data_IF_252334888472
#
_entry.id   IF_252334888472
#
_cell.length_a   1.000
_cell.length_b   1.000
_cell.length_c   1.000
_cell.angle_alpha   90.00
_cell.angle_beta   90.00
_cell.angle_gamma   90.00
#
_symmetry.space_group_name_H-M   'P 1'
#
loop_
_entity.id
_entity.type
_entity.pdbx_description
1 polymer ?
#
# COMPACT_ATOMS: atom_id res chain seq x y z
N UNK A 1 -19.41 20.27 -81.39
CA UNK A 1 -20.96 20.20 -81.23
C UNK A 1 -21.85 19.05 -80.76
N UNK A 2 -22.27 18.73 -79.95
CA UNK A 2 -22.55 20.02 -78.53
C UNK A 2 -21.24 19.61 -77.95
N UNK A 3 -20.76 19.67 -76.74
CA UNK A 3 -21.13 19.60 -75.36
C UNK A 3 -20.68 20.76 -74.26
N UNK A 4 -20.70 21.28 -73.06
CA UNK A 4 -20.37 21.81 -71.88
C UNK A 4 -21.19 21.33 -70.55
N UNK A 5 -20.68 20.64 -69.30
CA UNK A 5 -20.89 20.70 -68.20
C UNK A 5 -19.68 20.84 -67.47
N UNK A 6 -19.88 21.78 -66.10
CA UNK A 6 -19.35 21.74 -65.27
C UNK A 6 -20.23 21.89 -64.15
N UNK A 7 -19.57 21.12 -63.09
CA UNK A 7 -20.06 20.65 -61.86
C UNK A 7 -18.44 21.05 -60.64
N UNK A 8 -18.35 22.20 -60.55
CA UNK A 8 -17.75 22.57 -59.07
C UNK A 8 -17.40 21.15 -57.94
N UNK A 9 -16.29 21.79 -57.66
CA UNK A 9 -15.82 20.78 -56.35
C UNK A 9 -16.26 21.25 -55.02
N UNK A 10 -16.76 20.60 -54.33
CA UNK A 10 -17.55 20.98 -52.79
C UNK A 10 -16.12 20.97 -51.78
N UNK A 11 -15.62 21.59 -51.63
CA UNK A 11 -14.77 22.05 -50.59
C UNK A 11 -15.50 21.31 -49.04
N UNK A 12 -15.76 20.25 -48.61
CA UNK A 12 -15.85 19.71 -47.70
C UNK A 12 -15.71 20.24 -46.09
N UNK A 13 -15.30 21.60 -45.71
CA UNK A 13 -14.94 22.17 -44.31
C UNK A 13 -15.09 21.46 -43.34
N UNK A 14 -14.33 20.58 -42.44
CA UNK A 14 -14.08 20.09 -42.03
C UNK A 14 -14.34 21.06 -40.21
N UNK A 15 -15.70 20.60 -39.41
CA UNK A 15 -16.07 21.32 -38.79
C UNK A 15 -15.30 21.21 -37.39
N UNK A 16 -14.78 21.84 -36.97
CA UNK A 16 -14.27 21.52 -35.71
C UNK A 16 -14.31 20.85 -34.42
N UNK A 17 -13.39 19.83 -34.04
CA UNK A 17 -14.25 18.91 -33.04
C UNK A 17 -14.34 19.56 -31.82
N UNK A 18 -15.45 20.27 -30.90
CA UNK A 18 -15.16 20.63 -29.65
C UNK A 18 -14.90 19.46 -28.87
N UNK A 19 -13.75 19.18 -28.59
CA UNK A 19 -13.51 18.16 -26.93
C UNK A 19 -13.74 19.01 -26.11
N UNK A 20 -14.54 18.43 -25.19
CA UNK A 20 -15.27 18.69 -24.04
C UNK A 20 -13.71 18.61 -23.33
N UNK A 21 -13.74 19.57 -22.74
CA UNK A 21 -12.53 19.48 -21.42
C UNK A 21 -13.46 18.35 -20.04
N UNK A 22 -12.48 17.36 -20.07
CA UNK A 22 -12.84 16.16 -19.24
C UNK A 22 -12.76 17.18 -17.81
N UNK A 23 -13.55 16.80 -17.02
CA UNK A 23 -13.67 17.37 -15.52
C UNK A 23 -12.13 17.50 -14.69
N UNK A 24 -11.77 18.58 -14.26
CA UNK A 24 -10.61 18.68 -13.39
C UNK A 24 -9.96 18.00 -13.36
N UNK A 25 -8.60 17.74 -13.34
CA UNK A 25 -7.98 16.52 -12.03
C UNK A 25 -8.33 16.84 -10.64
N UNK A 26 -9.45 16.26 -9.91
CA UNK A 26 -9.21 16.16 -8.10
C UNK A 26 -8.04 15.45 -7.68
N UNK A 27 -6.98 16.08 -6.91
CA UNK A 27 -5.65 15.41 -6.59
C UNK A 27 -6.08 14.17 -5.71
N UNK A 28 -7.27 13.38 -5.94
CA UNK A 28 -7.37 12.51 -4.87
C UNK A 28 -6.57 11.13 -5.20
N UNK A 29 -6.06 10.15 -4.35
CA UNK A 29 -5.55 9.00 -4.35
C UNK A 29 -6.22 8.06 -4.56
N UNK A 30 -6.11 7.65 -6.54
CA UNK A 30 -7.42 6.41 -6.87
C UNK A 30 -6.79 5.33 -6.51
N UNK A 31 -7.73 4.19 -5.91
CA UNK A 31 -7.59 2.78 -5.86
C UNK A 31 -6.80 2.21 -6.97
N UNK A 32 -6.18 1.22 -6.16
CA UNK A 32 -5.91 0.24 -7.76
C UNK A 32 -6.50 -0.47 -8.00
N UNK A 33 -6.02 -0.43 -9.41
CA UNK A 33 -7.37 -1.43 -10.47
C UNK A 33 -6.61 -2.64 -10.24
N UNK A 34 -5.93 -3.14 -9.42
CA UNK A 34 -5.46 -4.46 -8.60
C UNK A 34 -5.58 -4.60 -7.69
N UNK A 35 -5.85 -5.59 -6.66
CA UNK A 35 -5.64 -5.67 -5.06
C UNK A 35 -4.32 -6.27 -5.61
N UNK A 36 -3.70 -6.07 -3.91
CA UNK A 36 -2.35 -6.52 -3.74
C UNK A 36 -2.41 -7.98 -3.10
N UNK A 37 -3.34 -8.27 -2.26
CA UNK A 37 -3.40 -9.91 -1.99
C UNK A 37 -5.28 -10.53 -2.21
N UNK A 38 -5.89 -10.99 -2.34
CA UNK A 38 -6.93 -11.75 -1.89
C UNK A 38 -6.83 -13.21 -1.31
N UNK A 39 -8.63 -13.73 -0.65
CA UNK A 39 -8.10 -14.30 0.28
C UNK A 39 -9.66 -14.85 0.93
N UNK A 40 -10.18 -14.91 2.22
CA UNK A 40 -10.60 -14.67 3.04
C UNK A 40 -10.65 -13.98 4.23
N UNK A 41 -11.51 -13.56 4.77
CA UNK A 41 -11.50 -12.76 6.11
C UNK A 41 -12.16 -14.03 7.00
N UNK A 42 -11.61 -14.70 8.13
CA UNK A 42 -12.30 -15.38 9.29
C UNK A 42 -12.32 -14.65 10.47
N UNK A 43 -13.73 -14.94 11.06
CA UNK A 43 -14.08 -14.65 12.69
C UNK A 43 -14.58 -16.20 13.04
N UNK A 44 -13.94 -16.82 13.60
CA UNK A 44 -14.40 -18.06 14.44
C UNK A 44 -14.86 -18.83 13.21
N UNK A 45 -16.27 -19.09 13.10
CA UNK A 45 -16.84 -20.04 12.03
C UNK A 45 -17.63 -19.19 11.10
N UNK A 46 -17.62 -17.66 11.19
CA UNK A 46 -17.76 -16.61 10.39
C UNK A 46 -16.91 -16.80 9.09
N UNK A 47 -16.88 -16.56 7.68
CA UNK A 47 -15.59 -16.38 6.87
C UNK A 47 -16.53 -15.48 5.39
N UNK A 48 -16.12 -14.83 5.02
CA UNK A 48 -15.94 -13.94 3.91
C UNK A 48 -15.16 -13.82 2.89
N UNK A 49 -15.43 -13.98 1.54
CA UNK A 49 -14.06 -13.65 0.75
C UNK A 49 -14.16 -12.56 0.10
N UNK A 50 -12.84 -11.68 0.12
CA UNK A 50 -12.45 -10.55 0.67
C UNK A 50 -10.97 -10.22 -0.56
N UNK A 51 -10.43 -8.97 -0.63
CA UNK A 51 -9.90 -8.46 -1.24
C UNK A 51 -8.79 -7.28 -0.51
N UNK A 52 -7.48 -6.86 -0.40
CA UNK A 52 -7.17 -5.82 -0.11
C UNK A 52 -5.92 -4.71 -1.16
N UNK A 53 -6.76 -3.85 -1.49
CA UNK A 53 -6.20 -2.78 -2.08
C UNK A 53 -5.30 -1.54 -1.76
N UNK A 54 -4.50 -0.81 -1.67
CA UNK A 54 -3.70 -0.20 -1.46
C UNK A 54 -4.82 1.46 -1.07
N UNK A 55 -4.76 1.46 0.11
CA UNK A 55 -5.43 2.72 0.61
C UNK A 55 -4.43 4.17 0.58
N UNK A 56 -3.05 4.04 0.22
CA UNK A 56 -1.67 4.89 -0.07
C UNK A 56 -1.70 5.11 -1.74
N UNK A 57 -1.32 6.02 -2.62
CA UNK A 57 -1.04 5.85 -4.06
C UNK A 57 0.22 6.42 -3.66
N UNK A 58 1.15 5.64 -4.81
CA UNK A 58 2.42 6.47 -5.04
C UNK A 58 2.80 7.19 -6.58
N UNK A 59 1.31 7.70 -7.10
CA UNK A 59 1.33 8.17 -8.49
C UNK A 59 2.28 9.59 -8.45
N UNK A 60 2.80 10.46 -7.21
CA UNK A 60 3.49 11.59 -6.85
C UNK A 60 4.68 10.58 -6.98
N UNK A 61 5.22 9.80 -6.78
CA UNK A 61 6.52 9.28 -6.35
C UNK A 61 7.80 9.47 -7.70
N UNK A 62 8.25 10.20 -8.14
CA UNK A 62 8.91 10.64 -9.26
C UNK A 62 10.22 9.67 -9.40
N UNK A 63 9.61 8.21 -10.16
CA UNK A 63 10.85 7.32 -10.34
C UNK A 63 11.64 7.90 -11.68
N UNK A 64 12.80 7.73 -11.33
CA UNK A 64 14.00 8.13 -12.25
C UNK A 64 14.64 7.20 -13.00
N UNK A 65 14.83 7.06 -14.27
CA UNK A 65 14.95 6.23 -15.26
C UNK A 65 16.91 6.11 -15.61
N UNK A 66 17.25 5.57 -15.63
CA UNK A 66 18.90 5.39 -15.85
C UNK A 66 19.19 5.68 -17.71
N UNK A 67 19.70 6.79 -18.25
CA UNK A 67 19.44 6.75 -19.21
C UNK A 67 21.15 6.94 -19.90
N UNK A 68 21.66 6.52 -21.11
CA UNK A 68 22.49 6.59 -21.41
C UNK A 68 23.04 8.00 -22.54
N UNK A 69 23.76 9.10 -21.63
CA UNK A 69 24.29 10.48 -21.94
C UNK A 69 24.59 10.79 -23.41
N UNK A 70 24.93 9.70 -24.02
CA UNK A 70 25.72 9.97 -25.59
C UNK A 70 24.09 9.79 -26.48
N UNK A 71 23.38 8.99 -25.98
CA UNK A 71 22.20 8.49 -26.77
C UNK A 71 20.97 8.70 -26.77
N UNK A 72 20.65 9.23 -25.25
CA UNK A 72 19.67 9.21 -24.83
C UNK A 72 18.49 8.02 -24.98
N UNK A 73 19.20 6.82 -25.14
CA UNK A 73 18.21 6.01 -24.58
C UNK A 73 18.17 5.40 -23.11
N UNK A 74 17.08 4.52 -22.91
CA UNK A 74 16.81 4.17 -21.68
C UNK A 74 17.81 3.26 -21.45
N UNK A 75 18.13 2.44 -20.42
CA UNK A 75 19.09 1.78 -20.13
C UNK A 75 18.05 0.49 -19.52
N UNK A 76 18.37 -1.08 -20.01
CA UNK A 76 17.48 -1.91 -19.70
C UNK A 76 18.63 -2.90 -18.75
N UNK A 77 18.18 -2.99 -17.15
CA UNK A 77 19.31 -3.80 -16.56
C UNK A 77 18.93 -5.39 -16.88
N UNK A 78 19.65 -6.10 -17.54
CA UNK A 78 20.01 -7.08 -17.59
C UNK A 78 20.63 -7.90 -16.53
N UNK A 79 20.49 -9.42 -16.19
CA UNK A 79 21.22 -10.24 -15.21
C UNK A 79 22.61 -10.57 -15.97
N UNK A 80 23.51 -10.66 -15.12
CA UNK A 80 24.48 -10.84 -15.82
C UNK A 80 25.70 -11.51 -14.97
N UNK A 81 25.83 -13.13 -15.30
CA UNK A 81 26.84 -14.18 -14.87
C UNK A 81 28.31 -13.83 -14.90
N UNK A 82 28.73 -14.01 -14.12
CA UNK A 82 30.57 -13.34 -13.98
C UNK A 82 31.27 -13.95 -15.38
N UNK A 83 30.51 -15.42 -15.21
CA UNK A 83 31.62 -16.50 -15.97
C UNK A 83 30.55 -16.86 -17.34
N UNK A 84 29.90 -17.02 -17.28
CA UNK A 84 28.84 -17.16 -18.46
C UNK A 84 28.06 -15.90 -19.40
N UNK A 85 28.04 -14.87 -18.28
CA UNK A 85 27.60 -13.65 -19.41
C UNK A 85 25.92 -13.73 -19.25
N UNK A 86 25.15 -12.57 -20.19
CA UNK A 86 24.06 -11.92 -19.86
C UNK A 86 23.11 -13.35 -19.69
N UNK A 87 22.10 -13.60 -18.73
CA UNK A 87 21.04 -14.43 -18.39
C UNK A 87 19.61 -14.04 -18.37
N UNK A 88 18.97 -14.79 -19.04
CA UNK A 88 17.50 -14.82 -19.15
C UNK A 88 16.78 -14.74 -17.81
N UNK A 89 15.82 -13.62 -17.03
CA UNK A 89 15.18 -13.93 -15.75
C UNK A 89 14.48 -14.64 -15.35
N UNK A 90 14.23 -15.48 -16.42
CA UNK A 90 13.20 -16.71 -16.78
C UNK A 90 13.76 -18.37 -15.76
N UNK A 91 15.20 -18.19 -15.83
CA UNK A 91 15.72 -19.63 -15.39
C UNK A 91 16.72 -18.85 -14.75
N UNK A 92 16.78 -17.63 -14.27
CA UNK A 92 17.05 -17.56 -12.50
C UNK A 92 16.55 -18.13 -11.39
N UNK A 93 16.75 -19.12 -10.58
CA UNK A 93 17.11 -19.51 -9.22
C UNK A 93 16.98 -18.40 -8.03
N UNK A 94 16.06 -19.25 -7.00
CA UNK A 94 16.85 -18.21 -5.63
C UNK A 94 17.84 -19.44 -5.12
N UNK A 95 18.51 -18.96 -4.48
CA UNK A 95 19.57 -19.24 -3.64
C UNK A 95 19.46 -18.41 -2.25
N UNK A 96 19.83 -18.96 -1.20
CA UNK A 96 19.90 -18.60 -0.01
C UNK A 96 21.60 -18.64 0.92
N UNK A 97 21.72 -17.81 1.34
CA UNK A 97 23.34 -17.61 1.48
C UNK A 97 23.52 -18.73 3.10
N UNK A 98 24.30 -19.51 3.33
CA UNK A 98 24.44 -20.21 4.69
C UNK A 98 25.53 -19.76 5.52
N UNK A 99 26.27 -19.76 4.53
CA UNK A 99 27.92 -19.14 4.66
C UNK A 99 28.12 -18.00 3.64
N UNK A 100 29.56 -17.48 4.07
CA UNK A 100 29.93 -16.15 2.84
C UNK A 100 30.37 -17.30 1.81
N UNK A 101 29.41 -16.27 0.83
CA UNK A 101 29.54 -16.83 -0.83
C UNK A 101 29.14 -18.39 -1.02
N UNK A 102 28.51 -19.19 -0.05
CA UNK A 102 27.74 -20.82 -0.53
C UNK A 102 26.09 -20.65 -0.39
N UNK A 103 25.97 -20.88 -1.73
CA UNK A 103 24.87 -20.52 -1.55
C UNK A 103 23.67 -22.21 -1.74
N UNK A 104 22.33 -22.44 -0.86
CA UNK A 104 21.52 -23.54 -1.22
C UNK A 104 20.57 -22.76 -2.34
N UNK A 105 20.33 -23.36 -3.31
CA UNK A 105 19.53 -23.59 -4.74
C UNK A 105 18.21 -23.86 -3.90
N UNK A 106 17.27 -23.12 -3.22
CA UNK A 106 15.70 -23.14 -2.99
C UNK A 106 14.85 -23.41 -4.56
N UNK A 107 14.50 -24.47 -4.62
CA UNK A 107 13.35 -24.34 -5.87
C UNK A 107 12.11 -23.93 -5.32
N UNK A 108 11.45 -23.56 -6.26
CA UNK A 108 9.77 -22.60 -6.25
C UNK A 108 9.19 -24.03 -5.38
N UNK A 109 9.36 -25.55 -5.77
CA UNK A 109 8.84 -26.42 -5.24
C UNK A 109 8.36 -26.70 -3.38
N UNK A 110 9.72 -26.42 -3.20
CA UNK A 110 10.47 -26.22 -2.03
C UNK A 110 9.61 -25.10 -1.38
N UNK A 111 9.80 -23.98 -1.85
CA UNK A 111 9.16 -22.81 -1.05
C UNK A 111 7.93 -23.34 -0.72
N UNK A 112 6.75 -23.51 -1.50
CA UNK A 112 6.10 -24.61 -1.41
C UNK A 112 5.26 -25.09 -0.72
N UNK A 113 6.09 -25.98 -0.54
CA UNK A 113 6.29 -27.23 0.88
C UNK A 113 6.44 -26.33 2.08
N UNK A 114 7.02 -25.68 1.84
CA UNK A 114 6.93 -24.50 3.10
C UNK A 114 6.20 -23.63 3.46
N UNK A 115 4.99 -23.43 2.88
CA UNK A 115 4.00 -22.12 2.75
C UNK A 115 3.57 -22.46 3.89
N UNK A 116 3.04 -21.56 4.73
CA UNK A 116 2.03 -21.36 6.34
C UNK A 116 0.69 -21.85 5.43
N UNK A 117 0.18 -22.34 6.10
CA UNK A 117 -1.15 -23.07 5.78
C UNK A 117 -2.16 -22.49 5.79
N UNK A 118 -2.34 -20.78 6.53
CA UNK A 118 -2.97 -19.55 5.99
C UNK A 118 -2.72 -18.73 4.90
N UNK A 119 -1.71 -19.18 4.16
CA UNK A 119 -1.78 -18.71 3.04
C UNK A 119 -3.01 -17.67 2.41
N UNK A 120 -3.94 -17.65 2.30
CA UNK A 120 -4.54 -17.46 1.83
C UNK A 120 -6.32 -16.94 2.94
N UNK A 121 -5.79 -16.57 4.26
CA UNK A 121 -6.89 -16.34 4.74
C UNK A 121 -6.69 -15.11 5.78
N UNK A 122 -7.19 -14.11 6.03
CA UNK A 122 -7.07 -13.25 7.10
C UNK A 122 -7.96 -13.54 8.61
N UNK A 123 -7.06 -14.25 9.39
CA UNK A 123 -7.83 -15.12 10.74
C UNK A 123 -7.59 -13.81 12.10
N UNK A 124 -8.84 -13.82 12.44
CA UNK A 124 -8.96 -13.02 13.72
C UNK A 124 -8.53 -13.59 15.18
N UNK A 125 -7.39 -13.21 15.60
CA UNK A 125 -6.99 -13.58 16.45
C UNK A 125 -7.22 -13.21 18.01
N UNK A 126 -7.39 -11.48 17.98
CA UNK A 126 -8.13 -11.14 18.95
C UNK A 126 -8.97 -9.79 19.09
N UNK A 127 -9.47 -8.94 19.42
CA UNK A 127 -9.95 -8.04 19.49
C UNK A 127 -8.64 -6.96 20.62
N UNK A 128 -8.69 -5.71 21.04
CA UNK A 128 -8.12 -4.35 21.88
C UNK A 128 -8.81 -3.41 21.44
N UNK A 129 -8.48 -2.48 22.49
CA UNK A 129 -8.56 -0.68 22.03
C UNK A 129 -7.02 -0.20 20.95
N UNK A 130 -7.69 0.43 20.21
CA UNK A 130 -6.96 1.37 19.14
C UNK A 130 -5.58 1.59 19.82
N UNK A 131 -5.60 2.35 21.50
CA UNK A 131 -4.84 2.88 22.54
C UNK A 131 -3.75 1.77 22.28
N UNK A 132 -4.11 0.48 22.35
CA UNK A 132 -2.96 -0.43 23.29
C UNK A 132 -1.89 -0.39 21.87
N UNK A 133 -2.22 0.07 20.63
CA UNK A 133 -1.64 -0.29 19.73
C UNK A 133 -0.32 1.22 19.49
N UNK A 134 0.68 0.65 19.59
CA UNK A 134 1.60 2.06 20.09
C UNK A 134 1.97 2.67 18.63
N UNK A 135 1.72 4.24 18.35
CA UNK A 135 1.84 4.34 16.98
C UNK A 135 3.20 4.05 15.54
N UNK A 136 4.05 3.87 16.64
CA UNK A 136 5.77 3.13 16.04
C UNK A 136 5.23 1.67 15.47
N UNK A 137 4.27 0.71 15.69
CA UNK A 137 3.52 -0.56 15.24
C UNK A 137 2.80 -0.32 14.11
N UNK A 138 1.97 0.77 13.67
CA UNK A 138 1.54 0.86 12.34
C UNK A 138 1.87 1.18 11.22
N UNK A 139 1.69 0.41 10.06
CA UNK A 139 2.74 0.39 8.94
C UNK A 139 1.87 0.70 7.99
N UNK A 140 1.64 -0.12 6.59
CA UNK A 140 0.62 0.29 5.55
C UNK A 140 -0.80 0.19 5.72
N UNK A 141 -1.36 0.86 5.53
CA UNK A 141 -3.09 1.00 5.19
C UNK A 141 -3.65 0.51 3.72
N UNK A 142 -4.22 -0.56 4.05
CA UNK A 142 -5.27 -0.97 2.84
C UNK A 142 -6.72 -1.01 3.41
N UNK A 143 -7.48 -0.80 1.74
CA UNK A 143 -8.66 -1.00 2.20
C UNK A 143 -9.22 -2.55 2.03
N UNK A 144 -9.74 -3.20 2.59
CA UNK A 144 -10.39 -4.48 2.96
C UNK A 144 -11.47 -4.93 2.15
N UNK A 145 -12.37 -5.01 1.51
CA UNK A 145 -13.57 -4.66 0.02
C UNK A 145 -13.85 -6.54 0.41
N UNK A 146 -14.79 -6.72 -0.03
CA UNK A 146 -15.64 -7.96 -0.58
C UNK A 146 -15.47 -8.14 -1.83
N UNK A 147 -14.91 -9.36 -1.94
CA UNK A 147 -14.37 -10.36 -3.75
C UNK A 147 -15.73 -10.46 -4.31
N UNK A 148 -16.49 -11.26 -3.52
CA UNK A 148 -17.44 -11.72 -4.18
C UNK A 148 -18.93 -11.18 -3.62
N UNK A 149 -20.20 -11.40 -4.37
CA UNK A 149 -21.28 -11.09 -3.32
C UNK A 149 -22.01 -11.65 -2.46
N UNK A 150 -21.22 -13.04 -2.43
CA UNK A 150 -21.72 -14.23 -1.75
C UNK A 150 -21.43 -14.02 0.02
N UNK A 151 -20.39 -12.80 0.08
CA UNK A 151 -19.39 -12.53 1.26
C UNK A 151 -20.14 -11.25 1.80
N UNK A 152 -21.22 -10.53 0.92
CA UNK A 152 -21.42 -9.37 1.95
C UNK A 152 -22.23 -9.13 2.80
N UNK A 153 -22.65 -10.57 3.26
CA UNK A 153 -23.51 -10.55 4.54
C UNK A 153 -22.59 -10.52 5.75
N UNK A 154 -22.10 -11.20 5.65
CA UNK A 154 -20.98 -11.68 7.02
C UNK A 154 -19.64 -10.79 7.06
N UNK A 155 -19.35 -10.38 5.95
CA UNK A 155 -18.07 -8.91 5.78
C UNK A 155 -19.08 -7.69 6.55
N UNK A 156 -20.12 -7.55 6.29
CA UNK A 156 -20.83 -6.53 7.08
C UNK A 156 -21.06 -6.68 9.04
N UNK A 157 -22.02 -7.34 8.68
CA UNK A 157 -21.92 -8.30 10.19
C UNK A 157 -20.47 -7.80 11.19
N UNK A 158 -19.17 -8.48 10.53
CA UNK A 158 -17.64 -8.51 10.89
C UNK A 158 -17.57 -7.13 11.46
N UNK A 159 -18.07 -5.88 10.37
CA UNK A 159 -17.54 -4.81 10.40
C UNK A 159 -18.73 -3.58 11.41
N UNK A 160 -20.13 -4.45 11.24
CA UNK A 160 -20.84 -3.41 12.56
C UNK A 160 -20.56 -3.85 13.85
N UNK A 161 -20.42 -5.70 13.95
CA UNK A 161 -19.71 -6.08 15.30
C UNK A 161 -17.93 -4.99 15.85
N UNK A 162 -17.42 -4.60 15.07
CA UNK A 162 -16.30 -3.75 15.31
C UNK A 162 -16.54 -2.64 15.48
N UNK A 163 -17.74 -2.04 14.72
CA UNK A 163 -18.12 -0.52 15.12
C UNK A 163 -18.69 -0.51 16.30
N UNK A 164 -19.97 -1.64 16.38
CA UNK A 164 -20.34 -1.43 17.77
C UNK A 164 -19.86 -1.40 19.29
N UNK A 165 -18.51 -2.14 18.94
CA UNK A 165 -17.91 -2.69 20.16
C UNK A 165 -16.66 -1.32 20.13
N UNK A 166 -16.84 -0.65 18.85
CA UNK A 166 -15.21 0.39 19.02
C UNK A 166 -13.61 -0.17 19.36
N UNK A 167 -13.66 -1.73 18.37
CA UNK A 167 -12.53 -2.72 18.89
C UNK A 167 -11.38 -2.96 17.25
N UNK A 168 -10.42 -2.94 17.64
CA UNK A 168 -9.19 -3.54 16.97
C UNK A 168 -9.43 -4.77 16.37
N UNK A 169 -9.51 -5.45 15.40
CA UNK A 169 -9.54 -6.47 15.18
C UNK A 169 -8.20 -6.94 14.96
N UNK A 170 -7.06 -8.02 15.85
CA UNK A 170 -5.72 -8.20 15.23
C UNK A 170 -5.80 -9.37 14.95
N UNK A 171 -5.18 -9.70 14.01
CA UNK A 171 -5.65 -11.11 12.68
C UNK A 171 -3.82 -11.08 11.88
N UNK A 172 -3.64 -12.24 11.20
CA UNK A 172 -2.42 -12.23 10.45
C UNK A 172 -3.01 -12.98 8.96
N UNK A 173 -1.97 -12.54 8.39
CA UNK A 173 -2.00 -12.54 6.62
C UNK A 173 -0.73 -12.90 6.18
N UNK A 174 -0.59 -13.72 5.07
CA UNK A 174 0.49 -13.98 4.30
C UNK A 174 1.01 -13.03 3.13
N UNK A 175 1.70 -12.05 2.88
CA UNK A 175 1.64 -11.11 2.01
C UNK A 175 2.87 -11.07 1.76
N UNK A 176 3.61 -11.06 0.24
CA UNK A 176 5.00 -11.38 -0.57
C UNK A 176 5.98 -12.35 0.30
N UNK A 177 4.94 -13.55 0.29
CA UNK A 177 5.94 -14.13 1.20
C UNK A 177 6.76 -14.07 2.91
N UNK A 178 5.75 -13.14 3.18
CA UNK A 178 5.86 -13.38 4.82
C UNK A 178 4.57 -13.21 5.23
N UNK A 179 4.19 -13.62 6.61
CA UNK A 179 3.49 -13.50 7.88
C UNK A 179 3.55 -12.27 8.31
N UNK A 180 2.39 -11.27 8.06
CA UNK A 180 2.43 -9.79 8.52
C UNK A 180 1.27 -9.95 9.88
N UNK A 181 1.47 -9.73 11.18
CA UNK A 181 0.20 -8.73 12.24
C UNK A 181 -0.08 -8.11 11.37
N UNK A 182 -1.78 -7.68 11.32
CA UNK A 182 -2.79 -6.29 11.04
C UNK A 182 -3.39 -6.23 11.75
N UNK A 183 -3.77 -5.00 11.71
CA UNK A 183 -5.51 -4.17 12.33
C UNK A 183 -6.13 -3.81 11.03
N UNK A 184 -7.46 -4.51 12.01
CA UNK A 184 -8.83 -4.21 10.95
C UNK A 184 -9.34 -3.22 11.78
N UNK A 185 -9.95 -1.73 11.30
CA UNK A 185 -10.88 -0.76 12.15
C UNK A 185 -12.04 -0.73 11.17
N UNK A 186 -13.40 -0.90 11.53
CA UNK A 186 -14.50 -0.12 10.87
C UNK A 186 -14.39 1.21 10.24
N UNK A 187 -14.50 1.14 9.03
CA UNK A 187 -14.94 2.99 8.34
C UNK A 187 -15.53 2.78 7.68
N UNK A 188 -16.84 3.27 8.01
CA UNK A 188 -17.44 4.06 7.35
C UNK A 188 -18.69 2.83 6.77
N UNK A 189 -18.57 2.34 5.47
CA UNK A 189 -19.28 1.39 4.91
C UNK A 189 -18.13 -0.32 4.62
N UNK A 190 -17.18 0.25 5.05
CA UNK A 190 -15.78 -0.40 4.85
C UNK A 190 -15.30 -0.91 5.80
N UNK A 191 -13.82 -2.02 5.93
CA UNK A 191 -12.97 -2.24 6.31
C UNK A 191 -11.67 -1.33 5.76
N UNK A 192 -10.65 -1.18 7.08
CA UNK A 192 -9.72 -0.44 6.64
C UNK A 192 -8.59 -0.82 7.86
N UNK A 193 -7.57 -2.05 6.86
CA UNK A 193 -6.75 -2.90 7.19
C UNK A 193 -5.13 -2.27 7.21
N UNK A 194 -4.96 -2.15 8.57
CA UNK A 194 -3.66 -1.48 8.59
C UNK A 194 -2.42 -3.14 8.65
N UNK A 195 -1.20 -2.83 8.14
CA UNK A 195 -0.17 -3.96 8.66
C UNK A 195 0.75 -3.30 9.52
N UNK A 196 1.00 -3.92 10.83
CA UNK A 196 1.39 -3.97 11.61
C UNK A 196 2.99 -3.95 11.31
N UNK A 197 4.06 -3.42 12.47
CA UNK A 197 5.35 -4.44 12.66
C UNK A 197 5.59 -5.07 13.11
N UNK A 198 6.54 -5.98 13.44
CA UNK A 198 6.93 -6.57 14.26
C UNK A 198 7.86 -6.25 15.37
N UNK A 199 8.29 -7.02 16.83
CA UNK A 199 8.47 -6.04 17.59
C UNK A 199 9.97 -5.91 17.21
N UNK A 200 10.60 -6.81 16.73
CA UNK A 200 12.07 -6.46 16.25
C UNK A 200 12.15 -5.37 15.74
N UNK A 201 10.88 -4.94 14.42
CA UNK A 201 11.07 -3.98 13.78
C UNK A 201 11.05 -2.28 13.92
N UNK A 202 10.76 -2.46 15.54
CA UNK A 202 10.22 -1.34 16.22
C UNK A 202 11.97 -1.03 17.73
N UNK A 203 12.72 -0.16 17.06
CA UNK A 203 13.43 0.53 17.70
C UNK A 203 13.27 0.60 19.35
N UNK A 204 14.13 0.69 20.02
CA UNK A 204 13.71 0.80 21.74
C UNK A 204 13.59 2.33 21.67
N UNK A 205 12.96 2.98 22.59
CA UNK A 205 12.68 4.13 23.31
C UNK A 205 13.72 4.39 24.00
N UNK A 206 13.93 3.99 24.82
CA UNK A 206 14.65 3.53 26.14
C UNK A 206 16.64 3.59 25.48
N UNK A 207 16.45 3.18 24.44
CA UNK A 207 18.01 3.40 23.89
C UNK A 207 17.97 4.71 22.69
N UNK A 208 17.09 4.88 22.08
CA UNK A 208 17.10 5.83 21.36
C UNK A 208 16.95 7.15 21.89
N UNK A 209 17.16 7.22 23.19
CA UNK A 209 16.50 8.38 24.08
C UNK A 209 17.48 8.41 25.62
N UNK A 210 18.33 7.19 25.57
CA UNK A 210 19.12 6.91 26.96
C UNK A 210 19.85 8.46 27.05
N UNK A 211 20.39 9.04 26.37
CA UNK A 211 20.87 10.85 26.11
C UNK A 211 20.35 11.72 26.44
N UNK A 212 19.18 11.64 26.62
CA UNK A 212 17.80 13.28 26.90
C UNK A 212 18.29 12.93 28.35
N UNK A 213 18.61 14.16 29.29
CA UNK A 213 18.02 14.45 30.41
C UNK A 213 16.70 14.28 31.09
N UNK A 214 16.70 13.22 32.30
CA UNK A 214 15.51 13.01 32.21
C UNK A 214 14.63 14.36 33.39
N UNK A 215 16.04 15.66 33.60
CA UNK A 215 15.58 17.27 34.40
C UNK A 215 14.35 17.34 33.98
N UNK A 216 13.58 17.69 34.93
CA UNK A 216 12.65 19.03 34.75
C UNK A 216 13.15 20.12 34.44
N UNK A 217 12.57 20.75 33.28
CA UNK A 217 12.91 22.18 32.75
C UNK A 217 12.36 23.40 33.87
N UNK A 218 12.88 24.42 33.81
CA UNK A 218 12.24 25.63 34.12
C UNK A 218 11.24 25.58 33.62
N UNK A 219 10.27 25.99 35.15
CA UNK A 219 8.16 26.08 34.83
C UNK A 219 7.93 27.12 33.68
N UNK A 220 8.65 28.45 33.90
CA UNK A 220 8.42 29.72 33.18
C UNK A 220 8.95 29.43 31.93
N UNK A 221 10.08 28.60 31.41
CA UNK A 221 10.31 28.14 29.56
C UNK A 221 8.71 26.97 29.56
N UNK A 222 8.66 26.32 30.25
CA UNK A 222 7.92 25.45 29.97
C UNK A 222 6.31 26.04 29.45
N UNK A 223 5.85 27.02 30.31
CA UNK A 223 4.67 27.84 30.55
C UNK A 223 4.33 28.92 29.42
N UNK A 224 5.58 29.02 28.81
CA UNK A 224 5.91 30.30 27.78
C UNK A 224 5.86 29.83 26.60
N UNK A 225 6.18 28.03 26.26
CA UNK A 225 6.63 27.26 25.21
C UNK A 225 4.60 26.80 25.13
N UNK A 226 3.86 26.72 26.28
CA UNK A 226 2.43 26.45 26.20
C UNK A 226 1.75 27.29 25.61
N UNK A 227 1.88 28.78 25.66
CA UNK A 227 1.42 29.75 24.98
C UNK A 227 1.39 29.59 23.67
N UNK A 228 2.85 29.44 22.98
CA UNK A 228 2.80 29.24 21.55
C UNK A 228 2.41 28.02 21.02
N UNK A 229 2.43 27.09 21.52
CA UNK A 229 1.33 25.99 20.96
C UNK A 229 -0.06 26.28 21.32
N UNK A 230 -0.47 26.34 22.10
CA UNK A 230 -1.70 27.18 22.62
C UNK A 230 -2.07 28.30 21.08
N UNK A 231 -1.70 29.04 20.73
CA UNK A 231 -1.50 30.12 19.73
C UNK A 231 -1.50 29.51 18.11
N UNK A 232 -0.70 27.69 17.88
CA UNK A 232 -0.57 28.02 16.68
C UNK A 232 -1.05 26.41 16.71
N UNK A 233 -1.68 25.66 17.56
CA UNK A 233 -2.86 24.67 17.34
C UNK A 233 -3.88 25.00 16.12
N UNK A 234 -4.34 24.20 15.94
CA UNK A 234 -5.05 24.14 14.59
C UNK A 234 -5.87 22.72 13.89
N UNK A 235 -6.75 22.61 13.18
CA UNK A 235 -7.48 21.35 12.37
C UNK A 235 -6.11 20.69 11.96
N UNK A 236 -5.75 19.73 11.34
CA UNK A 236 -5.01 18.98 10.38
C UNK A 236 -5.97 19.19 9.17
N UNK A 237 -5.37 19.85 8.56
CA UNK A 237 -6.52 19.76 6.70
C UNK A 237 -5.33 19.66 6.00
N UNK A 238 -5.03 18.56 5.47
CA UNK A 238 -3.64 17.81 4.21
C UNK A 238 -4.08 19.20 2.79
N UNK A 239 -4.86 19.41 2.83
CA UNK A 239 -4.55 20.62 1.76
C UNK A 239 -4.32 21.82 2.00
N UNK A 240 -3.42 22.40 3.00
CA UNK A 240 -3.10 23.51 3.52
C UNK A 240 -1.77 23.24 3.25
N UNK A 241 -0.95 21.54 2.71
CA UNK A 241 0.24 21.21 2.56
C UNK A 241 0.86 20.70 1.36
N UNK A 242 1.53 22.12 0.63
CA UNK A 242 2.20 21.21 -0.55
C UNK A 242 3.25 20.84 -0.61
N UNK A 243 3.78 20.16 -1.84
CA UNK A 243 4.78 19.33 -2.08
C UNK A 243 5.48 19.52 -2.73
#
# INVERSE_FOLDING_TARGET
MPARKTAKHAHKAARPSHAKAGPAHSKEARLSARPVWQGHLRLSLVSCPVALFGATSRANDISFHLINPETNNRIKMVATDPDTGPVERSSLVRGFEIQKNHYVIVKPEELDAVKLETTNTIDIERFVDESDIDRMFWNTPYFLLPSEKSGLDAYTVIREALEETGRIALGRVVMHTRERLVALEPRERGLLAYTLRMRDEVANPKTAFADIPAARPDKRMVDIAKKIIEQQQGPFEPELFED
#
